data_IF_227216381752
#
_entry.id   IF_227216381752
#
_cell.length_a   1.000
_cell.length_b   1.000
_cell.length_c   1.000
_cell.angle_alpha   90.00
_cell.angle_beta   90.00
_cell.angle_gamma   90.00
#
_symmetry.space_group_name_H-M   'P 1'
#
loop_
_entity.id
_entity.type
_entity.pdbx_description
1 polymer ?
#
# COMPACT_ATOMS: atom_id res chain seq x y z
N UNK A 1 -50.95 6.39 12.76
CA UNK A 1 -50.00 5.28 11.82
C UNK A 1 -48.97 6.31 11.73
N UNK A 2 -47.84 5.88 11.84
CA UNK A 2 -46.33 7.03 11.36
C UNK A 2 -46.27 7.27 10.09
N UNK A 3 -46.57 7.76 9.66
CA UNK A 3 -46.49 8.46 8.12
C UNK A 3 -44.92 8.27 7.83
N UNK A 4 -44.89 6.96 6.95
CA UNK A 4 -43.11 6.66 6.69
C UNK A 4 -42.76 7.71 5.77
N UNK A 5 -41.50 8.98 6.19
CA UNK A 5 -41.00 10.19 5.23
C UNK A 5 -40.85 9.29 3.88
N UNK A 6 -41.47 9.65 2.61
CA UNK A 6 -41.10 9.48 1.27
C UNK A 6 -40.14 9.50 1.08
N UNK A 7 -38.92 10.34 1.74
CA UNK A 7 -37.72 9.98 1.09
C UNK A 7 -36.71 9.40 1.90
N UNK A 8 -37.31 9.09 3.15
CA UNK A 8 -36.67 8.04 3.83
C UNK A 8 -37.30 6.49 3.12
N UNK A 9 -38.21 6.61 2.65
CA UNK A 9 -38.75 5.05 1.89
C UNK A 9 -38.22 4.72 0.61
N UNK A 10 -37.40 5.81 0.17
CA UNK A 10 -36.48 5.93 -1.30
C UNK A 10 -35.35 5.59 -1.15
N UNK A 11 -34.93 5.67 -0.05
CA UNK A 11 -33.41 6.12 0.45
C UNK A 11 -33.31 4.50 0.77
N UNK A 12 -34.15 3.70 1.64
CA UNK A 12 -33.97 2.38 1.88
C UNK A 12 -33.66 1.41 0.90
N UNK A 13 -35.08 1.87 -0.28
CA UNK A 13 -35.30 1.09 -1.28
C UNK A 13 -34.43 1.17 -2.53
N UNK A 14 -33.36 2.37 -2.43
CA UNK A 14 -32.36 2.19 -3.15
C UNK A 14 -30.96 1.83 -2.91
N UNK A 15 -31.04 1.16 -1.68
CA UNK A 15 -29.46 0.77 -1.14
C UNK A 15 -28.69 1.68 -0.52
N UNK A 16 -29.31 2.46 -0.01
CA UNK A 16 -29.11 3.75 1.23
C UNK A 16 -28.69 5.00 0.26
N UNK A 17 -28.56 4.50 -0.94
CA UNK A 17 -27.91 6.16 -1.71
C UNK A 17 -27.64 7.07 -0.78
N UNK A 18 -27.23 8.46 -1.48
CA UNK A 18 -26.86 9.96 -0.67
C UNK A 18 -28.72 10.65 -0.97
N UNK A 19 -28.96 11.55 -0.38
CA UNK A 19 -30.03 12.29 -0.43
C UNK A 19 -29.52 13.25 -1.98
N UNK A 20 -28.52 13.51 -2.30
CA UNK A 20 -27.99 14.03 -3.71
C UNK A 20 -28.07 13.49 -4.49
N UNK A 21 -27.75 12.02 -4.97
CA UNK A 21 -27.90 11.06 -6.04
C UNK A 21 -29.57 10.90 -5.97
N UNK A 22 -30.01 10.70 -4.52
CA UNK A 22 -31.76 10.23 -5.25
C UNK A 22 -32.18 11.95 -6.27
N UNK A 23 -32.05 13.40 -5.54
CA UNK A 23 -32.12 14.41 -6.30
C UNK A 23 -31.69 14.37 -7.71
N UNK A 24 -30.24 13.95 -7.93
CA UNK A 24 -30.18 13.89 -9.45
C UNK A 24 -31.25 12.68 -10.44
N UNK A 25 -31.38 11.76 -9.33
CA UNK A 25 -32.31 10.55 -10.03
C UNK A 25 -33.75 11.52 -10.40
N UNK A 26 -33.68 11.69 -9.77
CA UNK A 26 -35.34 12.94 -9.83
C UNK A 26 -35.56 13.55 -10.99
N UNK A 27 -34.23 14.53 -11.03
CA UNK A 27 -34.20 15.89 -12.26
C UNK A 27 -33.58 14.99 -13.53
N UNK A 28 -32.81 13.55 -13.30
CA UNK A 28 -32.92 12.97 -14.40
C UNK A 28 -34.55 12.47 -15.01
N UNK A 29 -35.38 12.44 -14.37
CA UNK A 29 -36.43 11.72 -14.56
C UNK A 29 -36.62 10.42 -14.58
N UNK A 30 -35.81 9.97 -13.61
CA UNK A 30 -35.95 7.95 -13.56
C UNK A 30 -36.68 7.79 -11.91
N UNK A 31 -37.21 8.97 -11.23
CA UNK A 31 -37.82 8.90 -10.18
C UNK A 31 -39.13 9.60 -9.90
N UNK A 32 -39.74 9.28 -9.81
CA UNK A 32 -41.58 10.40 -9.91
C UNK A 32 -42.12 10.86 -8.51
N UNK A 33 -41.01 10.49 -7.23
CA UNK A 33 -41.50 11.22 -6.45
C UNK A 33 -41.01 12.89 -6.32
N UNK A 34 -42.20 13.63 -5.86
CA UNK A 34 -42.37 15.11 -6.16
C UNK A 34 -41.36 16.04 -5.02
N UNK A 35 -41.33 15.22 -4.01
CA UNK A 35 -40.38 15.79 -2.70
C UNK A 35 -39.43 15.06 -2.49
N UNK A 36 -38.40 15.64 -2.10
CA UNK A 36 -36.78 15.13 -1.34
C UNK A 36 -37.23 16.20 -0.38
N UNK A 37 -37.33 15.59 0.84
CA UNK A 37 -37.12 16.65 2.51
C UNK A 37 -35.85 15.72 3.07
N UNK A 38 -35.71 16.00 4.07
CA UNK A 38 -34.66 15.82 4.83
C UNK A 38 -35.14 14.52 5.86
N UNK A 39 -34.20 13.93 6.27
CA UNK A 39 -35.09 12.56 6.96
C UNK A 39 -34.07 12.63 8.22
N UNK A 40 -34.39 11.50 9.52
CA UNK A 40 -33.18 11.81 10.22
C UNK A 40 -31.98 10.85 9.94
N UNK A 41 -31.18 10.75 10.55
CA UNK A 41 -30.05 9.91 10.22
C UNK A 41 -30.21 8.55 10.75
N UNK A 42 -30.42 8.09 9.14
CA UNK A 42 -30.47 6.82 8.84
C UNK A 42 -29.83 5.71 9.54
N UNK A 43 -30.29 4.82 10.58
CA UNK A 43 -29.33 3.76 11.79
C UNK A 43 -28.04 2.76 10.83
N UNK A 44 -28.71 2.44 9.91
CA UNK A 44 -28.37 1.61 9.04
C UNK A 44 -27.02 2.18 8.22
N UNK A 45 -27.27 3.27 7.65
CA UNK A 45 -26.11 4.08 7.05
C UNK A 45 -25.27 4.54 7.95
N UNK A 46 -25.44 4.60 9.72
CA UNK A 46 -24.46 5.09 10.26
C UNK A 46 -23.65 3.29 10.63
N UNK A 47 -24.30 2.50 10.31
CA UNK A 47 -23.71 0.86 11.10
C UNK A 47 -23.09 0.67 9.39
N UNK A 48 -23.57 0.71 8.58
CA UNK A 48 -22.78 0.17 7.28
C UNK A 48 -21.58 1.29 7.02
N UNK A 49 -21.80 2.39 7.38
CA UNK A 49 -20.44 3.43 6.93
C UNK A 49 -19.62 3.80 8.29
N UNK A 50 -19.74 3.24 9.38
CA UNK A 50 -19.01 3.21 10.21
C UNK A 50 -17.13 3.18 9.64
N UNK A 51 -16.86 4.11 9.99
CA UNK A 51 -15.18 4.47 9.17
C UNK A 51 -14.27 3.74 10.37
N UNK A 52 -13.63 2.87 9.76
CA UNK A 52 -12.95 2.49 11.25
C UNK A 52 -12.09 3.66 11.83
N UNK A 53 -12.21 3.66 13.20
CA UNK A 53 -11.84 4.22 14.08
C UNK A 53 -10.25 5.01 13.15
N UNK A 54 -10.11 6.35 13.42
CA UNK A 54 -8.30 6.87 12.86
C UNK A 54 -7.71 6.10 14.32
N UNK A 55 -6.36 5.69 13.30
CA UNK A 55 -5.61 4.79 13.94
C UNK A 55 -5.27 5.83 15.47
N UNK A 56 -4.81 5.66 16.16
CA UNK A 56 -3.98 6.18 17.15
C UNK A 56 -2.71 6.45 16.71
N UNK A 57 -2.31 8.07 16.64
CA UNK A 57 -1.23 8.63 15.62
C UNK A 57 0.18 8.00 16.41
N UNK A 58 0.54 6.76 16.52
CA UNK A 58 1.69 6.08 17.68
C UNK A 58 2.40 5.40 17.25
N UNK A 59 2.52 4.97 16.15
CA UNK A 59 3.51 3.74 15.89
C UNK A 59 5.08 4.82 15.71
N UNK A 60 5.82 4.60 16.49
CA UNK A 60 6.88 5.00 16.85
C UNK A 60 7.75 4.88 15.66
N UNK A 61 7.86 5.81 15.08
CA UNK A 61 8.82 5.65 13.86
C UNK A 61 10.36 5.42 13.98
N UNK A 62 10.93 5.01 13.36
CA UNK A 62 12.46 4.33 13.57
C UNK A 62 13.64 6.03 13.64
N UNK A 63 14.09 5.53 14.92
CA UNK A 63 15.36 6.76 14.79
C UNK A 63 16.60 6.93 13.99
N UNK A 64 16.76 5.16 13.52
CA UNK A 64 18.05 5.67 12.48
C UNK A 64 17.25 4.64 11.15
N UNK A 65 18.69 4.53 10.54
CA UNK A 65 18.86 4.23 8.99
C UNK A 65 19.24 2.52 9.53
N UNK A 66 18.13 1.53 9.11
CA UNK A 66 18.20 0.04 8.85
C UNK A 66 17.67 -0.27 10.80
N UNK A 67 16.65 0.61 11.14
CA UNK A 67 16.16 0.04 12.26
C UNK A 67 14.78 -0.73 12.14
N UNK A 68 14.45 -0.30 11.24
CA UNK A 68 13.27 -0.92 10.81
C UNK A 68 12.54 -0.66 9.32
N UNK A 69 12.68 -2.35 8.97
CA UNK A 69 12.62 -2.52 7.23
C UNK A 69 11.14 -2.84 7.17
N UNK A 70 10.44 -2.82 6.11
CA UNK A 70 9.08 -2.44 5.58
C UNK A 70 9.20 -3.26 4.68
N UNK A 71 8.54 -4.55 4.17
CA UNK A 71 8.56 -5.41 3.21
C UNK A 71 7.40 -5.90 2.80
N UNK A 72 7.09 -5.85 1.27
CA UNK A 72 5.70 -6.30 0.89
C UNK A 72 5.93 -6.83 -0.40
N UNK A 73 5.51 -8.07 -0.80
CA UNK A 73 5.54 -8.34 -2.70
C UNK A 73 4.02 -8.43 -2.87
N UNK A 74 4.16 -7.49 -4.46
CA UNK A 74 3.24 -7.46 -4.61
C UNK A 74 3.04 -8.54 -6.37
N UNK A 75 1.75 -8.89 -6.55
CA UNK A 75 1.79 -9.67 -7.62
C UNK A 75 0.33 -10.72 -7.29
N UNK A 76 0.30 -11.64 -8.33
CA UNK A 76 0.98 -11.86 -9.80
C UNK A 76 0.47 -10.68 -10.14
N UNK A 77 1.21 -10.21 -11.28
CA UNK A 77 1.02 -8.95 -12.72
C UNK A 77 0.33 -9.88 -13.60
N UNK A 78 -0.76 -8.73 -14.07
CA UNK A 78 -1.45 -9.88 -15.26
C UNK A 78 -0.38 -9.73 -16.67
N UNK A 79 0.64 -9.81 -16.59
CA UNK A 79 1.30 -9.54 -17.99
C UNK A 79 2.44 -10.21 -17.30
N UNK A 80 3.07 -11.08 -17.88
CA UNK A 80 4.68 -11.46 -17.87
C UNK A 80 5.33 -10.49 -18.30
N UNK A 81 6.42 -9.87 -17.07
CA UNK A 81 7.53 -8.51 -17.91
C UNK A 81 8.39 -9.78 -18.82
N UNK A 82 9.18 -9.01 -19.58
CA UNK A 82 10.11 -9.31 -20.48
C UNK A 82 11.15 -9.92 -19.96
N UNK A 83 11.30 -9.81 -18.79
CA UNK A 83 12.43 -10.63 -18.18
C UNK A 83 12.00 -12.31 -17.42
N UNK A 84 10.88 -12.49 -17.59
CA UNK A 84 9.67 -13.27 -17.36
C UNK A 84 9.58 -12.95 -15.76
N UNK A 85 9.04 -12.15 -15.33
CA UNK A 85 8.59 -11.97 -14.04
C UNK A 85 7.00 -11.38 -13.98
N UNK A 86 7.14 -11.77 -13.01
CA UNK A 86 5.62 -11.77 -12.35
C UNK A 86 4.99 -11.04 -11.09
N UNK A 87 6.16 -10.82 -9.95
CA UNK A 87 5.97 -10.60 -8.79
C UNK A 87 7.32 -9.01 -8.72
N UNK A 88 7.23 -8.35 -7.48
CA UNK A 88 7.91 -8.11 -7.11
C UNK A 88 8.30 -7.38 -5.16
N UNK A 89 9.13 -7.31 -5.06
CA UNK A 89 9.32 -7.47 -3.18
C UNK A 89 9.86 -6.16 -3.05
N UNK A 90 9.92 -5.42 -2.06
CA UNK A 90 10.17 -3.98 -1.87
C UNK A 90 10.57 -3.96 -0.30
N UNK A 91 11.18 -3.34 -0.32
CA UNK A 91 12.14 -3.81 1.24
C UNK A 91 12.22 -1.84 1.20
N UNK A 92 11.76 -1.32 1.88
CA UNK A 92 11.81 0.20 2.36
C UNK A 92 12.02 0.63 3.91
N UNK A 93 12.59 1.25 4.34
CA UNK A 93 13.52 1.91 5.12
C UNK A 93 12.39 2.90 5.91
N UNK A 94 12.11 2.54 7.03
CA UNK A 94 11.07 3.34 8.01
C UNK A 94 11.46 5.23 7.77
N UNK A 95 13.06 5.30 8.29
CA UNK A 95 13.13 6.65 8.69
C UNK A 95 12.89 7.58 7.21
N UNK A 96 14.03 6.89 6.56
CA UNK A 96 14.39 7.71 4.81
C UNK A 96 12.72 7.44 4.16
N UNK A 97 12.19 6.27 4.26
CA UNK A 97 11.44 5.85 3.27
C UNK A 97 11.74 5.77 2.17
N UNK A 98 13.52 5.45 1.68
CA UNK A 98 14.05 4.79 0.79
C UNK A 98 13.58 3.77 0.57
N UNK A 99 13.63 3.27 -0.49
CA UNK A 99 13.37 1.89 -1.26
C UNK A 99 13.66 0.73 -2.13
N UNK A 100 13.84 -0.04 -2.09
CA UNK A 100 14.90 -1.25 -3.21
C UNK A 100 13.40 -2.23 -3.61
N UNK A 101 13.46 -2.38 -5.01
CA UNK A 101 12.65 -2.96 -5.43
C UNK A 101 13.40 -4.46 -6.23
N UNK A 102 13.06 -5.33 -6.35
CA UNK A 102 13.66 -6.85 -6.76
C UNK A 102 12.13 -7.43 -7.47
N UNK A 103 12.47 -7.68 -8.47
CA UNK A 103 11.45 -8.83 -9.53
C UNK A 103 11.73 -9.60 -9.42
N UNK A 104 11.05 -10.97 -9.66
CA UNK A 104 10.88 -11.69 -9.34
C UNK A 104 9.78 -12.94 -9.87
N UNK A 105 10.16 -14.30 -10.41
CA UNK A 105 9.55 -15.00 -11.14
C UNK A 105 8.19 -15.49 -10.06
N UNK A 106 8.75 -16.07 -9.01
CA UNK A 106 7.77 -16.65 -7.81
C UNK A 106 8.05 -15.86 -6.70
N UNK A 107 7.00 -16.50 -5.86
CA UNK A 107 6.99 -15.35 -4.39
C UNK A 107 8.08 -15.57 -3.88
N UNK A 108 8.29 -17.39 -3.60
CA UNK A 108 9.82 -18.27 -2.90
C UNK A 108 10.74 -17.73 -3.32
N UNK A 109 10.98 -16.66 -4.05
CA UNK A 109 12.42 -15.78 -4.47
C UNK A 109 12.56 -14.60 -3.45
N UNK A 110 11.86 -14.48 -2.54
CA UNK A 110 11.62 -13.52 -1.86
C UNK A 110 12.63 -13.57 -0.46
N UNK A 111 12.91 -14.64 0.12
CA UNK A 111 13.60 -14.79 1.02
C UNK A 111 15.66 -14.90 0.46
N UNK A 112 15.41 -15.14 -1.15
CA UNK A 112 16.93 -14.92 -1.58
C UNK A 112 17.07 -13.35 -2.19
N UNK A 113 15.85 -13.11 -2.30
CA UNK A 113 15.49 -11.55 -2.43
C UNK A 113 15.82 -10.38 -1.28
N UNK A 114 15.76 -10.82 -0.32
CA UNK A 114 15.96 -10.45 1.01
C UNK A 114 17.77 -10.21 1.70
N UNK A 115 17.98 -11.88 1.38
CA UNK A 115 19.67 -11.87 1.70
C UNK A 115 19.73 -10.85 0.78
N UNK A 116 20.48 -10.90 -0.69
CA UNK A 116 20.81 -9.69 -1.82
C UNK A 116 20.34 -8.72 -0.87
N UNK A 117 19.55 -7.55 -0.92
CA UNK A 117 18.97 -6.69 0.11
C UNK A 117 19.60 -6.92 1.07
N UNK A 118 20.07 -7.45 2.30
CA UNK A 118 20.69 -7.47 3.44
C UNK A 118 22.16 -7.13 3.15
N UNK A 119 22.43 -7.79 2.73
CA UNK A 119 24.13 -7.82 2.48
C UNK A 119 24.66 -5.92 1.23
N UNK A 120 23.27 -5.72 0.42
CA UNK A 120 23.66 -4.68 -0.26
C UNK A 120 23.79 -3.49 0.91
N UNK A 121 22.75 -3.55 1.58
CA UNK A 121 22.21 -2.30 2.34
C UNK A 121 23.19 -2.56 3.79
N UNK A 122 23.43 -3.91 4.39
CA UNK A 122 24.33 -3.33 5.57
C UNK A 122 25.79 -3.00 5.20
N UNK A 123 26.27 -3.32 3.95
CA UNK A 123 27.54 -3.26 3.49
C UNK A 123 27.63 -1.57 3.34
N UNK A 124 27.00 -0.93 2.53
CA UNK A 124 26.70 0.25 2.32
C UNK A 124 27.09 0.92 3.09
N UNK A 125 25.83 0.82 4.46
CA UNK A 125 25.61 1.52 5.42
C UNK A 125 26.79 1.54 6.91
N UNK A 126 27.64 -0.01 7.06
CA UNK A 126 28.11 -0.28 8.11
C UNK A 126 27.35 -0.72 8.75
N UNK A 127 25.58 -0.99 9.07
CA UNK A 127 25.26 -1.31 9.72
C UNK A 127 24.30 -2.34 9.72
N UNK A 128 23.53 -2.80 10.22
CA UNK A 128 22.52 -4.03 10.67
C UNK A 128 21.20 -3.87 10.62
N UNK A 129 19.96 -4.12 9.93
CA UNK A 129 18.94 -4.43 9.86
C UNK A 129 18.30 -4.79 11.47
N UNK A 130 17.89 -4.09 12.23
CA UNK A 130 17.42 -4.97 13.43
C UNK A 130 15.64 -5.45 13.13
N UNK A 131 15.01 -4.90 12.55
CA UNK A 131 13.85 -5.04 12.73
C UNK A 131 13.18 -5.42 10.71
N UNK A 132 12.31 -6.45 10.44
CA UNK A 132 11.72 -6.67 9.65
C UNK A 132 10.26 -6.85 9.83
N UNK A 133 9.58 -6.01 9.14
CA UNK A 133 8.37 -5.96 9.55
C UNK A 133 7.37 -5.98 7.84
N UNK A 134 6.52 -7.60 7.82
CA UNK A 134 5.96 -8.37 6.93
C UNK A 134 4.66 -8.12 6.93
N UNK A 135 3.79 -8.61 6.46
CA UNK A 135 2.37 -9.09 6.22
C UNK A 135 2.68 -10.68 6.88
N UNK A 136 2.00 -11.33 6.76
CA UNK A 136 2.14 -12.74 7.07
C UNK A 136 1.97 -13.67 5.63
N UNK A 137 2.52 -13.42 4.40
CA UNK A 137 2.42 -13.96 3.52
C UNK A 137 3.14 -15.30 3.72
N UNK A 138 2.91 -16.21 3.19
CA UNK A 138 3.84 -17.79 3.03
C UNK A 138 5.00 -17.74 3.26
N UNK A 139 5.48 -16.60 2.32
CA UNK A 139 6.95 -16.30 1.50
C UNK A 139 7.89 -16.15 3.02
N UNK A 140 7.05 -15.33 3.78
CA UNK A 140 7.83 -14.29 5.20
C UNK A 140 7.82 -15.97 6.27
N UNK A 141 6.88 -16.91 5.89
CA UNK A 141 6.68 -17.65 7.13
C UNK A 141 7.73 -19.19 6.61
N UNK A 142 8.50 -19.17 6.19
CA UNK A 142 9.68 -20.56 6.12
C UNK A 142 10.31 -20.49 6.75
N UNK A 143 10.52 -21.57 7.72
CA UNK A 143 11.62 -21.90 8.78
C UNK A 143 13.01 -21.42 8.06
N UNK A 144 13.29 -21.40 7.33
CA UNK A 144 14.49 -20.80 6.54
C UNK A 144 14.76 -19.52 6.71
N UNK A 145 13.98 -19.08 6.72
CA UNK A 145 13.59 -17.21 6.52
C UNK A 145 13.93 -17.18 7.83
N UNK A 146 13.30 -17.81 9.18
CA UNK A 146 13.06 -17.36 10.50
C UNK A 146 14.33 -17.80 11.15
N UNK A 147 15.20 -18.89 10.62
CA UNK A 147 16.27 -18.82 11.00
C UNK A 147 17.77 -18.14 10.60
N UNK A 148 17.47 -17.59 9.69
CA UNK A 148 17.71 -16.64 8.67
C UNK A 148 18.03 -15.33 10.48
N UNK A 149 16.92 -14.96 9.66
CA UNK A 149 16.23 -13.92 10.80
C UNK A 149 17.08 -14.00 12.29
N UNK A 150 16.79 -15.04 13.01
CA UNK A 150 17.13 -15.27 14.38
C UNK A 150 18.70 -15.25 14.16
N UNK A 151 19.31 -15.93 13.41
CA UNK A 151 20.94 -16.21 12.91
C UNK A 151 21.80 -14.69 12.77
N UNK A 152 21.18 -13.77 12.58
CA UNK A 152 21.37 -12.52 12.20
C UNK A 152 21.14 -11.68 13.19
N UNK A 153 20.29 -11.78 14.41
CA UNK A 153 19.65 -10.80 15.08
C UNK A 153 18.33 -10.10 14.91
N UNK A 154 18.06 -10.18 13.88
CA UNK A 154 16.73 -9.26 13.01
C UNK A 154 15.42 -10.18 13.95
N UNK A 155 14.52 -8.80 14.08
CA UNK A 155 13.23 -9.31 15.00
C UNK A 155 12.51 -9.59 13.57
N UNK A 156 11.06 -10.27 13.59
CA UNK A 156 10.30 -10.20 12.39
C UNK A 156 9.08 -9.51 13.55
N UNK A 157 8.58 -8.68 12.55
CA UNK A 157 7.40 -7.64 12.87
C UNK A 157 6.25 -8.40 12.19
N UNK A 158 5.80 -9.56 12.33
CA UNK A 158 4.53 -9.48 11.68
C UNK A 158 2.95 -8.98 11.63
N UNK A 159 2.26 -8.49 10.67
CA UNK A 159 1.38 -7.77 10.97
C UNK A 159 0.16 -8.73 11.40
N UNK A 160 -0.51 -8.54 12.89
CA UNK A 160 -1.39 -9.03 13.13
C UNK A 160 -2.56 -9.46 11.93
N UNK A 161 -3.27 -10.08 12.11
CA UNK A 161 -4.79 -10.11 11.59
C UNK A 161 -5.57 -9.16 11.47
N UNK A 162 -6.26 -8.74 10.22
CA UNK A 162 -7.26 -7.69 10.65
C UNK A 162 -6.60 -6.16 10.93
N UNK A 163 -5.32 -6.08 11.00
CA UNK A 163 -4.93 -5.22 11.07
C UNK A 163 -3.67 -4.35 9.90
N UNK A 164 -4.34 -4.28 8.64
CA UNK A 164 -3.37 -4.10 7.60
C UNK A 164 -2.71 -2.72 7.73
N UNK A 165 -2.98 -1.64 8.02
CA UNK A 165 -2.97 -0.59 8.67
C UNK A 165 -1.26 -0.26 9.06
N UNK A 166 -0.53 -1.67 9.87
CA UNK A 166 0.65 -1.89 10.65
C UNK A 166 1.81 -1.69 9.21
N UNK A 167 1.20 -2.34 7.82
CA UNK A 167 2.12 -2.55 7.06
C UNK A 167 1.78 -1.30 6.01
N UNK A 168 1.31 -0.45 6.56
CA UNK A 168 0.59 0.53 5.58
C UNK A 168 1.98 1.73 4.94
N UNK A 169 2.95 1.36 5.32
CA UNK A 169 4.04 1.86 4.82
C UNK A 169 3.95 1.31 3.13
N UNK A 170 4.33 -0.08 2.76
CA UNK A 170 5.08 -1.28 1.97
C UNK A 170 3.67 -0.73 1.05
N UNK A 171 2.50 -1.12 1.53
CA UNK A 171 1.46 -1.22 0.81
C UNK A 171 1.00 0.00 0.12
N UNK A 172 1.48 1.75 0.40
CA UNK A 172 1.26 2.45 0.32
C UNK A 172 1.58 2.77 -1.10
N UNK A 173 3.56 2.69 -0.37
CA UNK A 173 4.84 2.89 -1.71
C UNK A 173 3.90 1.99 -2.69
N UNK A 174 3.78 0.67 -2.81
CA UNK A 174 3.50 -0.01 -4.16
C UNK A 174 2.40 -0.09 -4.51
N UNK A 175 1.84 0.83 -4.20
CA UNK A 175 0.20 1.02 -4.92
C UNK A 175 1.01 2.86 -5.45
N UNK A 176 1.56 3.44 -4.61
CA UNK A 176 2.42 4.55 -5.52
C UNK A 176 3.13 4.40 -6.87
N UNK A 177 3.70 3.53 -6.07
CA UNK A 177 4.52 2.81 -7.38
C UNK A 177 3.73 2.01 -8.75
N UNK A 178 2.70 1.07 -8.60
CA UNK A 178 2.19 0.51 -9.58
C UNK A 178 1.02 1.55 -10.13
N UNK A 179 0.90 2.96 -9.67
CA UNK A 179 0.23 4.23 -10.62
C UNK A 179 1.27 4.83 -11.10
N UNK A 180 2.80 5.02 -10.84
CA UNK A 180 3.51 5.53 -11.46
C UNK A 180 3.76 4.63 -13.03
N UNK A 181 3.73 3.63 -13.18
CA UNK A 181 3.71 2.43 -13.95
C UNK A 181 3.13 2.52 -14.70
N UNK A 182 1.51 2.45 -14.04
CA UNK A 182 0.15 2.57 -15.04
C UNK A 182 0.54 4.19 -16.11
N UNK A 183 1.07 5.03 -15.25
CA UNK A 183 1.29 6.29 -15.71
C UNK A 183 1.93 6.55 -17.21
N UNK A 184 3.37 5.86 -16.83
CA UNK A 184 4.04 5.89 -17.89
C UNK A 184 3.92 5.01 -18.89
N UNK A 185 3.81 4.07 -18.84
CA UNK A 185 3.08 2.89 -19.66
C UNK A 185 1.68 3.42 -20.67
N UNK A 186 0.43 3.87 -19.94
CA UNK A 186 -0.69 4.53 -20.91
C UNK A 186 0.00 5.73 -21.71
N UNK A 187 1.68 6.18 -22.14
CA UNK A 187 1.47 7.35 -22.65
C UNK A 187 2.75 6.32 -23.51
N UNK A 188 2.97 5.79 -22.97
CA UNK A 188 4.44 4.62 -24.07
C UNK A 188 3.21 3.89 -25.43
N UNK A 189 4.09 3.76 -26.33
CA UNK A 189 3.77 2.25 -27.42
C UNK A 189 4.56 1.63 -26.92
N UNK A 190 5.24 0.98 -26.17
CA UNK A 190 5.70 -0.12 -25.29
C UNK A 190 4.40 -0.87 -25.07
N UNK A 191 4.73 -2.19 -25.41
CA UNK A 191 4.18 -3.43 -24.97
C UNK A 191 3.69 -3.14 -23.36
N UNK A 192 2.74 -4.21 -22.58
CA UNK A 192 2.80 -4.00 -21.27
C UNK A 192 3.99 -4.77 -20.44
N UNK A 193 4.02 -6.01 -21.12
CA UNK A 193 5.42 -6.66 -20.89
C UNK A 193 6.58 -5.67 -20.32
N UNK A 194 6.71 -4.51 -20.50
CA UNK A 194 7.94 -3.69 -19.99
C UNK A 194 7.73 -2.93 -18.89
N UNK A 195 6.51 -3.25 -18.28
CA UNK A 195 6.41 -2.57 -16.83
C UNK A 195 7.50 -2.98 -15.84
N UNK A 196 7.61 -4.14 -16.12
CA UNK A 196 9.31 -4.25 -15.44
C UNK A 196 10.14 -2.68 -14.79
N UNK A 197 10.55 -2.53 -16.42
CA UNK A 197 11.61 -1.31 -16.20
C UNK A 197 10.90 -0.18 -16.17
N UNK A 198 9.60 0.17 -16.58
CA UNK A 198 9.05 0.88 -16.01
C UNK A 198 8.71 1.05 -14.32
N UNK A 199 8.74 -0.01 -13.35
CA UNK A 199 8.65 -0.27 -12.06
C UNK A 199 10.34 0.31 -11.67
N UNK A 200 11.22 0.04 -12.31
CA UNK A 200 12.87 0.21 -11.72
C UNK A 200 12.66 1.85 -11.85
N UNK A 201 12.01 2.42 -13.06
CA UNK A 201 12.49 3.80 -13.25
C UNK A 201 11.22 5.00 -12.43
N UNK A 202 10.56 4.23 -11.76
CA UNK A 202 9.43 4.51 -10.71
C UNK A 202 9.96 4.43 -9.42
N UNK A 203 10.87 3.44 -8.95
CA UNK A 203 11.60 3.12 -8.02
C UNK A 203 12.50 4.34 -7.85
N UNK A 204 13.59 4.49 -8.53
CA UNK A 204 14.26 5.56 -8.70
C UNK A 204 14.13 6.59 -8.83
N UNK A 205 12.89 7.31 -9.20
CA UNK A 205 12.57 8.33 -8.86
C UNK A 205 11.67 9.02 -8.11
N UNK A 206 10.88 7.88 -6.99
CA UNK A 206 10.38 7.76 -6.03
C UNK A 206 11.52 8.10 -4.77
N UNK A 207 12.34 7.28 -4.85
CA UNK A 207 13.49 7.48 -4.12
C UNK A 207 14.30 9.34 -3.89
N UNK A 208 14.19 9.53 -5.26
CA UNK A 208 14.83 11.13 -5.38
C UNK A 208 13.94 12.30 -5.50
N UNK A 209 12.36 11.76 -5.27
CA UNK A 209 11.21 13.41 -5.08
C UNK A 209 11.25 13.69 -3.23
N UNK A 210 11.12 14.48 -3.11
CA UNK A 210 10.74 14.66 -1.53
C UNK A 210 9.48 14.66 -1.08
N UNK A 211 9.06 13.95 -0.23
CA UNK A 211 7.75 13.47 0.39
C UNK A 211 7.03 14.76 0.49
N UNK A 212 5.88 15.24 1.41
CA UNK A 212 5.06 16.25 1.70
C UNK A 212 5.32 16.30 3.33
N UNK A 213 6.26 15.77 3.70
CA UNK A 213 6.27 15.46 5.26
C UNK A 213 8.06 15.54 5.40
N UNK A 214 8.83 15.43 4.90
CA UNK A 214 9.82 16.02 5.08
C UNK A 214 10.69 16.47 3.39
N UNK A 215 11.47 17.97 4.09
CA UNK A 215 12.62 18.48 3.01
C UNK A 215 13.44 17.86 1.99
N UNK A 216 14.13 16.37 2.53
CA UNK A 216 14.89 15.91 1.71
C UNK A 216 14.51 14.87 1.65
N UNK A 217 15.25 14.34 0.36
CA UNK A 217 14.82 13.25 -0.78
C UNK A 217 15.20 12.17 0.35
N UNK A 218 14.51 10.95 -0.06
CA UNK A 218 14.76 9.41 0.37
C UNK A 218 16.33 9.27 0.09
N UNK A 219 16.48 9.61 -1.13
CA UNK A 219 18.07 9.74 -1.11
C UNK A 219 19.18 10.40 -0.58
N UNK A 220 18.50 11.65 -0.28
CA UNK A 220 19.63 12.64 1.00
C UNK A 220 19.71 12.26 2.09
N UNK A 221 18.98 11.63 2.78
CA UNK A 221 18.52 10.70 3.60
C UNK A 221 19.22 9.57 4.20
N UNK A 222 19.30 8.50 3.35
CA UNK A 222 20.09 7.06 2.63
C UNK A 222 21.26 7.39 2.54
N UNK A 223 21.77 8.43 1.50
CA UNK A 223 23.56 8.49 1.39
C UNK A 223 24.03 9.19 2.33
N UNK A 224 23.38 10.47 3.06
CA UNK A 224 23.68 11.53 3.56
C UNK A 224 24.16 12.63 2.25
N UNK A 225 24.43 12.33 1.08
CA UNK A 225 24.66 13.24 -0.22
C UNK A 225 23.24 13.90 -0.62
N UNK A 226 23.81 15.46 -0.73
CA UNK A 226 22.54 16.24 -1.55
C UNK A 226 23.02 16.32 -3.10
#
# INVERSE_FOLDING_TARGET
PNEINPTYFWHCRLGHISLKRMKKLHDDGLLTSTYFGSFETCESCLLGKMTKSPFAKSCERASELLELIHSDVCGPMSTTSKGGYQYFVTFTDDLSTYGYIYLMRHKSETFEKFKEFQNEVENQLGKTIKLLRSDRGGEYMSQEFDDHLKSRGIAPQLTPPGTPQINGVSERRNRTLLDMVRSMMSKSDLPLSFWGYALETAAFTLNRVPSKSVDKTPHEMWTGKS
#
